data_IF_799247423803
#
_entry.id   IF_799247423803
#
_cell.length_a   1.000
_cell.length_b   1.000
_cell.length_c   1.000
_cell.angle_alpha   90.00
_cell.angle_beta   90.00
_cell.angle_gamma   90.00
#
_symmetry.space_group_name_H-M   'P 1'
#
loop_
_entity.id
_entity.type
_entity.pdbx_description
1 polymer ?
#
# COMPACT_ATOMS: atom_id res chain seq x y z
N UNK A 1 -2.70 -16.18 11.06
CA UNK A 1 -1.45 -15.72 10.20
C UNK A 1 -1.96 -14.34 9.67
N UNK A 2 -1.25 -13.08 9.40
CA UNK A 2 -1.38 -12.30 8.50
C UNK A 2 -1.18 -12.15 7.48
N UNK A 3 -1.93 -11.94 6.44
CA UNK A 3 -1.62 -12.02 4.61
C UNK A 3 -1.12 -10.94 4.52
N UNK A 4 0.25 -10.96 3.93
CA UNK A 4 0.88 -9.79 3.59
C UNK A 4 0.38 -9.92 1.85
N UNK A 5 0.06 -8.76 1.24
CA UNK A 5 -0.08 -8.86 -0.31
C UNK A 5 0.07 -7.45 -0.51
N UNK A 6 1.12 -7.17 -1.91
CA UNK A 6 1.37 -6.12 -2.44
C UNK A 6 0.36 -5.41 -3.47
N UNK A 7 0.09 -4.42 -3.31
CA UNK A 7 -1.22 -4.04 -4.53
C UNK A 7 -0.94 -3.67 -5.92
N UNK A 8 -1.35 -3.69 -6.81
CA UNK A 8 -0.98 -3.39 -8.11
C UNK A 8 -0.86 -1.96 -8.40
N UNK A 9 -1.05 -1.51 -7.57
CA UNK A 9 -0.98 0.33 -7.66
C UNK A 9 0.83 0.64 -7.06
N UNK A 10 0.82 -0.40 -5.96
CA UNK A 10 2.15 -0.11 -5.23
C UNK A 10 3.20 -0.48 -6.51
N UNK A 11 2.71 -1.44 -6.82
CA UNK A 11 4.20 -2.45 -7.91
C UNK A 11 4.29 -1.34 -9.51
N UNK A 12 2.78 -0.96 -10.17
CA UNK A 12 2.83 0.35 -10.87
C UNK A 12 3.59 1.70 -10.57
N UNK A 13 3.36 2.47 -9.12
CA UNK A 13 4.49 3.27 -8.74
C UNK A 13 5.62 2.93 -8.54
N UNK A 14 6.02 1.87 -8.12
CA UNK A 14 7.49 1.58 -8.19
C UNK A 14 8.22 0.97 -9.45
N UNK A 15 7.58 0.74 -10.59
CA UNK A 15 8.11 0.51 -11.86
C UNK A 15 8.30 1.70 -12.71
N UNK A 16 7.72 2.99 -12.66
CA UNK A 16 7.66 4.23 -12.67
C UNK A 16 8.49 4.86 -11.63
N UNK A 17 8.66 4.58 -10.52
CA UNK A 17 10.43 5.35 -10.01
C UNK A 17 11.32 4.51 -10.54
N UNK A 18 11.29 3.42 -10.68
CA UNK A 18 12.39 2.56 -11.69
C UNK A 18 13.09 3.16 -12.57
N UNK A 19 11.99 3.93 -13.58
CA UNK A 19 12.30 4.54 -14.56
C UNK A 19 12.44 6.06 -14.71
N UNK A 20 12.40 6.41 -13.48
CA UNK A 20 12.26 7.85 -13.30
C UNK A 20 13.48 7.84 -12.67
N UNK A 21 14.29 7.17 -12.18
CA UNK A 21 16.23 6.48 -11.60
C UNK A 21 15.57 7.71 -10.37
N UNK A 22 14.60 7.77 -9.15
CA UNK A 22 14.83 8.87 -8.36
C UNK A 22 14.49 7.73 -6.97
N UNK A 23 15.31 8.10 -5.88
CA UNK A 23 15.72 7.24 -4.58
C UNK A 23 14.32 7.00 -3.66
N UNK A 24 14.63 5.93 -3.42
CA UNK A 24 13.11 5.53 -2.48
C UNK A 24 13.83 5.85 -1.37
N UNK A 25 13.65 7.24 -0.73
CA UNK A 25 13.39 7.83 0.73
C UNK A 25 12.61 7.06 1.61
N UNK A 26 12.67 6.20 2.23
CA UNK A 26 11.60 5.95 3.27
C UNK A 26 11.71 6.91 4.45
N UNK A 27 10.69 7.79 4.29
CA UNK A 27 9.81 8.94 5.25
C UNK A 27 9.67 8.21 6.21
N UNK A 28 8.65 7.21 6.12
CA UNK A 28 7.66 6.74 7.33
C UNK A 28 7.00 5.70 7.38
N UNK A 29 6.89 4.58 8.20
CA UNK A 29 6.00 3.57 8.74
C UNK A 29 4.63 4.20 8.98
N UNK A 30 3.52 4.22 8.64
CA UNK A 30 2.05 4.58 9.46
C UNK A 30 1.72 2.44 9.06
N UNK A 31 1.61 3.08 10.95
CA UNK A 31 0.65 1.68 11.13
C UNK A 31 -0.79 2.24 11.70
N UNK A 32 -1.74 1.71 10.75
CA UNK A 32 -2.89 2.10 10.68
C UNK A 32 -3.76 1.45 11.61
N UNK A 33 -4.22 2.12 12.68
CA UNK A 33 -5.49 0.59 13.71
C UNK A 33 -6.73 1.27 12.51
N UNK A 34 -7.42 0.37 11.78
CA UNK A 34 -8.60 0.66 11.14
C UNK A 34 -9.94 -0.22 12.09
N UNK A 35 -10.50 0.58 12.40
CA UNK A 35 -11.88 -0.08 13.30
C UNK A 35 -12.66 -1.07 12.69
N UNK A 36 -12.47 -2.16 12.52
CA UNK A 36 -13.53 -3.20 12.33
C UNK A 36 -12.98 -3.89 11.05
N UNK A 37 -11.96 -3.81 11.46
CA UNK A 37 -11.02 -4.41 9.85
C UNK A 37 -11.03 -6.23 10.12
N UNK A 38 -11.48 -6.48 9.39
CA UNK A 38 -11.79 -8.25 9.22
C UNK A 38 -10.38 -8.88 8.58
N UNK A 39 -9.30 -9.34 9.42
CA UNK A 39 -8.06 -9.85 9.17
C UNK A 39 -8.21 -10.96 8.46
N UNK A 40 -9.23 -12.19 8.24
CA UNK A 40 -9.05 -12.59 8.15
C UNK A 40 -9.95 -12.85 6.51
N UNK A 41 -10.39 -11.77 5.89
CA UNK A 41 -10.97 -11.81 4.56
C UNK A 41 -9.50 -11.44 3.44
N UNK A 42 -9.36 -12.06 2.93
CA UNK A 42 -8.49 -12.07 1.46
C UNK A 42 -8.08 -10.45 0.81
N UNK A 43 -7.04 -10.55 1.12
CA UNK A 43 -6.78 -8.93 0.84
C UNK A 43 -6.66 -8.75 -0.76
N UNK A 44 -7.79 -7.56 -1.40
CA UNK A 44 -7.70 -7.69 -2.76
C UNK A 44 -6.80 -6.59 -3.07
N UNK A 45 -5.98 -7.57 -4.06
CA UNK A 45 -4.08 -6.54 -4.66
C UNK A 45 -4.94 -5.73 -5.89
N UNK A 46 -6.25 -4.95 -5.87
CA UNK A 46 -6.96 -3.79 -6.82
C UNK A 46 -7.13 -2.58 -5.99
N UNK A 47 -6.95 -2.96 -4.80
CA UNK A 47 -7.61 -2.02 -3.70
C UNK A 47 -6.12 -0.59 -4.50
N UNK A 48 -6.79 0.55 -4.34
CA UNK A 48 -6.61 1.53 -4.65
C UNK A 48 -5.70 2.85 -3.49
N UNK A 49 -5.14 3.69 -3.93
CA UNK A 49 -4.90 4.59 -2.67
C UNK A 49 -6.23 4.99 -2.09
N UNK A 50 -6.28 4.95 -0.64
CA UNK A 50 -7.63 5.89 0.09
C UNK A 50 -7.69 7.11 -0.29
N UNK A 51 -8.82 7.83 0.00
CA UNK A 51 -9.09 9.15 -0.19
C UNK A 51 -7.95 9.69 0.40
N UNK A 52 -7.76 11.09 0.22
CA UNK A 52 -6.53 11.90 0.98
C UNK A 52 -6.92 12.36 2.72
N UNK A 53 -8.38 12.34 2.72
CA UNK A 53 -9.13 12.97 4.01
C UNK A 53 -8.66 11.05 5.01
N UNK A 54 -8.29 10.43 4.46
CA UNK A 54 -8.01 8.90 5.37
C UNK A 54 -6.32 8.98 5.20
N UNK A 55 -5.56 9.74 4.77
CA UNK A 55 -3.69 9.84 4.36
C UNK A 55 -3.22 10.84 5.41
#
# INVERSE_FOLDING_TARGET
MSQTAITLAFEQWKASQAVTGEAVLLDEFVFANVPGLEATKPVDRKETLPPAAQI
#
